data_IF_460278665551
#
_entry.id   IF_460278665551
#
_cell.length_a   1.000
_cell.length_b   1.000
_cell.length_c   1.000
_cell.angle_alpha   90.00
_cell.angle_beta   90.00
_cell.angle_gamma   90.00
#
_symmetry.space_group_name_H-M   'P 1'
#
loop_
_entity.id
_entity.type
_entity.pdbx_description
1 polymer ?
#
# COMPACT_ATOMS: atom_id res chain seq x y z
N UNK A 1 -24.86 -25.88 0.18
CA UNK A 1 -23.89 -25.14 -0.65
C UNK A 1 -24.61 -23.65 -1.18
N UNK A 2 -24.92 -24.09 -2.59
CA UNK A 2 -25.74 -23.63 -3.26
C UNK A 2 -26.40 -22.48 -2.59
N UNK A 3 -27.18 -22.56 -2.23
CA UNK A 3 -28.62 -21.37 -1.55
C UNK A 3 -27.89 -20.52 -0.61
N UNK A 4 -26.45 -20.94 -0.04
CA UNK A 4 -25.70 -19.78 0.95
C UNK A 4 -24.92 -19.13 -0.36
N UNK A 5 -24.55 -19.14 -1.18
CA UNK A 5 -24.10 -18.18 -2.73
C UNK A 5 -24.84 -17.48 -3.08
N UNK A 6 -26.07 -18.34 -3.13
CA UNK A 6 -27.32 -17.06 -3.43
C UNK A 6 -27.74 -15.97 -2.57
N UNK A 7 -27.53 -16.30 -1.00
CA UNK A 7 -28.13 -15.69 -0.68
C UNK A 7 -27.08 -14.26 -0.17
N UNK A 8 -25.76 -14.70 -0.08
CA UNK A 8 -24.02 -13.58 -0.09
C UNK A 8 -24.11 -12.91 -1.89
N UNK A 9 -24.94 -13.20 -3.01
CA UNK A 9 -24.86 -12.59 -3.97
C UNK A 9 -25.96 -11.47 -4.24
N UNK A 10 -27.32 -11.84 -3.53
CA UNK A 10 -28.22 -11.43 -3.44
C UNK A 10 -27.70 -10.26 -2.31
N UNK A 11 -27.40 -10.22 -0.98
CA UNK A 11 -26.99 -9.30 -0.22
C UNK A 11 -25.92 -8.42 -0.68
N UNK A 12 -25.36 -8.84 -1.57
CA UNK A 12 -24.13 -7.89 -2.59
C UNK A 12 -25.24 -6.78 -3.64
N UNK A 13 -26.25 -7.21 -3.66
CA UNK A 13 -27.22 -6.55 -4.83
C UNK A 13 -28.07 -5.55 -4.06
N UNK A 14 -27.81 -5.87 -3.03
CA UNK A 14 -29.06 -5.30 -2.07
C UNK A 14 -28.35 -3.67 -1.33
N UNK A 15 -26.69 -3.47 -1.77
CA UNK A 15 -25.68 -2.30 -0.58
C UNK A 15 -26.06 -1.22 -2.00
N UNK A 16 -26.35 -1.30 -3.37
CA UNK A 16 -26.12 0.02 -3.87
C UNK A 16 -27.41 1.14 -3.58
N UNK A 17 -27.85 0.90 -2.39
CA UNK A 17 -28.42 2.40 -2.56
C UNK A 17 -28.17 2.83 -0.98
N UNK A 18 -27.47 3.85 -1.19
CA UNK A 18 -26.83 4.68 -0.59
C UNK A 18 -26.82 6.63 -1.12
N UNK A 19 -27.53 7.17 -0.36
CA UNK A 19 -27.46 8.49 -0.74
C UNK A 19 -25.70 8.87 -0.66
N UNK A 20 -26.28 10.48 -0.75
CA UNK A 20 -24.73 11.29 -0.37
C UNK A 20 -24.25 11.51 0.85
N UNK A 21 -23.51 9.99 1.70
CA UNK A 21 -22.69 9.86 2.51
C UNK A 21 -21.44 9.90 2.09
N UNK A 22 -20.58 10.80 3.25
CA UNK A 22 -19.03 10.81 2.44
C UNK A 22 -18.74 9.45 2.84
N UNK A 23 -17.94 8.87 2.14
CA UNK A 23 -17.44 7.27 1.78
C UNK A 23 -16.02 7.44 2.45
N UNK A 24 -16.39 6.84 3.92
CA UNK A 24 -15.56 6.33 4.45
C UNK A 24 -14.51 5.48 4.52
N UNK A 25 -14.77 4.78 3.76
CA UNK A 25 -13.52 3.81 3.47
C UNK A 25 -13.37 3.74 2.02
N UNK A 26 -11.96 3.10 1.32
CA UNK A 26 -11.52 3.00 0.06
C UNK A 26 -11.47 1.55 0.35
N UNK A 27 -11.11 0.50 -1.19
CA UNK A 27 -10.09 -0.55 -1.22
C UNK A 27 -9.48 0.02 -2.57
N UNK A 28 -8.42 -0.40 -2.58
CA UNK A 28 -7.29 0.35 -3.70
C UNK A 28 -6.48 -0.44 -4.21
N UNK A 29 -6.34 -0.71 -5.38
CA UNK A 29 -5.16 -1.75 -5.92
C UNK A 29 -3.75 -0.62 -6.57
N UNK A 30 -2.73 -1.07 -6.09
CA UNK A 30 -1.59 -0.28 -6.20
C UNK A 30 -0.44 -0.34 -7.25
N UNK A 31 0.00 0.22 -8.23
CA UNK A 31 0.91 -0.56 -9.52
C UNK A 31 2.00 0.33 -8.95
N UNK A 32 3.55 -0.19 -9.08
CA UNK A 32 4.75 0.77 -9.39
C UNK A 32 5.45 -0.50 -8.29
N UNK A 33 5.86 0.55 -7.36
CA UNK A 33 7.17 0.06 -6.02
C UNK A 33 6.85 0.08 -4.79
N UNK A 34 5.74 -0.76 -3.94
CA UNK A 34 5.58 -1.94 -4.05
C UNK A 34 3.91 -2.01 -4.85
N UNK A 35 3.54 -3.11 -5.79
CA UNK A 35 2.44 -3.49 -6.05
C UNK A 35 1.44 -3.96 -5.01
N UNK A 36 0.70 -3.37 -4.39
CA UNK A 36 0.04 -3.97 -3.34
C UNK A 36 -1.40 -3.34 -3.52
N UNK A 37 -1.93 -4.09 -2.57
CA UNK A 37 -3.90 -4.20 -2.30
C UNK A 37 -3.82 -3.14 -0.98
N UNK A 38 -4.77 -1.86 -1.01
CA UNK A 38 -5.15 -1.09 -0.06
C UNK A 38 -6.30 -1.16 0.93
N UNK A 39 -6.57 -1.20 1.75
CA UNK A 39 -7.58 -0.58 2.48
C UNK A 39 -7.34 0.91 3.26
N UNK A 40 -8.48 2.10 2.98
CA UNK A 40 -8.27 3.13 3.83
C UNK A 40 -9.27 3.85 3.84
N UNK A 41 -9.55 3.88 5.38
CA UNK A 41 -10.70 4.57 6.28
C UNK A 41 -10.21 6.17 6.08
N UNK A 42 -11.99 6.64 5.54
CA UNK A 42 -11.40 8.63 5.33
C UNK A 42 -12.34 8.85 7.11
N UNK A 43 -11.59 9.70 7.16
CA UNK A 43 -11.54 10.80 8.38
C UNK A 43 -11.77 12.55 7.67
N UNK A 44 -12.52 13.42 8.18
CA UNK A 44 -12.53 14.72 7.79
C UNK A 44 -10.67 15.48 7.41
N UNK A 45 -9.92 15.12 8.10
CA UNK A 45 -8.88 15.46 8.07
C UNK A 45 -7.75 15.08 7.92
N UNK A 46 -8.24 13.43 8.10
CA UNK A 46 -7.21 12.22 8.58
C UNK A 46 -7.31 10.99 8.48
N UNK A 47 -6.72 9.93 7.63
CA UNK A 47 -7.21 8.29 7.63
C UNK A 47 -6.19 7.72 7.92
N UNK A 48 -6.72 6.28 8.02
CA UNK A 48 -5.48 5.20 8.28
C UNK A 48 -5.91 4.59 7.21
N UNK A 49 -4.65 4.62 6.26
CA UNK A 49 -4.22 3.11 5.19
C UNK A 49 -3.57 2.43 5.51
N UNK A 50 -4.16 1.03 4.98
CA UNK A 50 -3.25 -0.42 5.15
C UNK A 50 -3.13 -0.97 4.25
N UNK A 51 -2.03 -1.32 3.34
CA UNK A 51 -1.16 -2.03 2.30
C UNK A 51 -1.04 -3.01 2.47
N UNK A 52 -1.08 -4.05 1.69
CA UNK A 52 -0.19 -5.46 1.75
C UNK A 52 -0.29 -5.73 0.27
N UNK A 53 1.31 -5.75 0.22
CA UNK A 53 1.72 -6.07 -1.40
C UNK A 53 3.42 -6.80 -1.35
N UNK A 54 3.73 -6.59 -2.47
CA UNK A 54 4.89 -7.16 -2.93
C UNK A 54 5.92 -5.92 -3.60
N UNK A 55 7.20 -6.26 -3.44
CA UNK A 55 8.13 -5.85 -3.98
C UNK A 55 9.07 -6.52 -5.22
N UNK A 56 9.10 -5.83 -6.52
CA UNK A 56 9.53 -6.23 -7.20
C UNK A 56 11.00 -6.05 -7.69
N UNK A 57 11.36 -4.60 -7.06
CA UNK A 57 12.98 -4.44 -7.13
C UNK A 57 13.08 -3.59 -8.62
N UNK A 58 11.75 -2.81 -9.38
CA UNK A 58 11.81 -1.68 -10.24
C UNK A 58 12.52 -0.93 -9.88
N UNK A 59 12.75 0.28 -9.27
CA UNK A 59 13.00 1.04 -8.87
C UNK A 59 14.56 0.73 -8.70
N UNK A 60 14.86 -0.35 -7.97
CA UNK A 60 16.22 -0.80 -7.56
C UNK A 60 17.32 -1.20 -8.10
N UNK A 61 17.65 -0.48 -8.73
CA UNK A 61 18.57 -1.04 -9.92
C UNK A 61 20.04 -1.86 -9.41
N UNK A 62 20.02 -1.96 -8.28
CA UNK A 62 21.09 -2.65 -8.03
C UNK A 62 20.56 -3.72 -6.20
N UNK A 63 20.14 -5.47 -6.42
CA UNK A 63 20.20 -6.09 -5.76
C UNK A 63 21.34 -6.30 -4.71
N UNK A 64 22.17 -5.26 -3.64
CA UNK A 64 23.05 -5.40 -2.83
C UNK A 64 22.43 -5.30 -1.26
N UNK A 65 22.18 -6.29 -0.72
CA UNK A 65 21.58 -6.62 0.94
C UNK A 65 22.24 -6.83 1.43
N UNK A 66 23.18 -6.40 2.49
CA UNK A 66 23.92 -6.77 3.07
C UNK A 66 25.17 -7.65 2.20
N UNK A 67 25.77 -8.74 2.76
CA UNK A 67 26.80 -9.31 1.81
C UNK A 67 26.30 -10.09 1.19
N UNK A 68 25.51 -9.82 0.28
CA UNK A 68 24.25 -10.80 -0.93
C UNK A 68 23.91 -10.41 -1.32
N UNK A 69 22.91 -10.52 -2.42
CA UNK A 69 21.83 -10.24 -3.72
C UNK A 69 20.56 -10.81 -3.32
N UNK A 70 19.65 -10.00 -3.16
CA UNK A 70 18.50 -10.52 -3.18
C UNK A 70 17.99 -11.71 -4.29
N UNK A 71 17.24 -12.49 -3.40
CA UNK A 71 17.01 -13.69 -4.09
C UNK A 71 15.54 -13.33 -5.29
N UNK A 72 14.04 -12.62 -4.38
CA UNK A 72 13.10 -12.64 -4.78
C UNK A 72 12.33 -11.51 -4.49
N UNK A 73 10.90 -11.50 -4.79
CA UNK A 73 9.76 -10.41 -4.59
C UNK A 73 9.32 -11.13 -3.20
N UNK A 74 9.37 -9.66 -2.50
CA UNK A 74 9.29 -10.01 -1.04
C UNK A 74 8.03 -9.27 -0.29
N UNK A 75 7.65 -9.64 0.84
CA UNK A 75 5.64 -9.49 1.06
C UNK A 75 6.04 -8.10 1.78
N UNK A 76 4.94 -6.97 1.66
CA UNK A 76 4.84 -5.69 2.09
C UNK A 76 3.72 -5.75 3.04
N UNK A 77 3.73 -5.39 4.43
CA UNK A 77 2.65 -4.78 5.29
C UNK A 77 3.08 -3.33 5.54
N UNK A 78 2.06 -2.33 5.49
CA UNK A 78 2.36 -1.12 5.50
C UNK A 78 0.78 -0.36 6.28
N UNK A 79 1.09 0.14 7.39
CA UNK A 79 0.19 0.90 7.92
C UNK A 79 0.24 2.31 8.14
N UNK A 80 -0.32 3.51 7.55
CA UNK A 80 0.20 4.65 7.69
C UNK A 80 -1.00 5.54 8.45
N UNK A 81 -0.58 6.29 9.15
CA UNK A 81 -1.67 7.44 9.54
C UNK A 81 -1.34 9.00 8.55
N UNK A 82 -2.82 9.23 8.09
CA UNK A 82 -2.66 10.30 6.72
C UNK A 82 -3.21 11.71 7.10
N UNK A 83 -2.61 12.65 7.01
CA UNK A 83 -3.64 14.21 7.28
C UNK A 83 -3.82 14.47 6.09
N UNK A 84 -4.71 15.13 5.23
CA UNK A 84 -5.43 15.83 3.89
C UNK A 84 -5.61 17.51 4.22
N UNK A 85 -5.24 17.58 2.91
CA UNK A 85 -5.46 19.11 2.50
C UNK A 85 -6.41 18.51 1.45
N UNK A 86 -7.46 19.24 1.28
CA UNK A 86 -8.43 19.04 0.32
C UNK A 86 -7.85 20.62 -0.60
N UNK A 87 -8.13 20.47 -1.71
CA UNK A 87 -8.12 20.91 -2.74
C UNK A 87 -8.94 21.44 -4.22
N UNK A 88 -9.30 22.04 -5.06
CA UNK A 88 -9.56 21.75 -6.09
C UNK A 88 -11.78 21.47 -5.74
N UNK A 89 -12.06 22.48 -4.74
CA UNK A 89 -12.76 22.04 -3.87
C UNK A 89 -13.58 20.79 -3.86
N UNK A 90 -12.39 19.81 -3.08
CA UNK A 90 -12.84 18.34 -2.82
C UNK A 90 -12.62 17.56 -3.43
N UNK A 91 -11.84 18.01 -4.87
CA UNK A 91 -12.22 17.08 -6.38
C UNK A 91 -11.02 16.56 -6.00
N UNK A 92 -9.83 17.27 -5.49
CA UNK A 92 -8.61 16.22 -5.31
C UNK A 92 -8.12 16.82 -3.84
N UNK A 93 -7.49 15.06 -3.12
CA UNK A 93 -6.72 15.61 -1.72
C UNK A 93 -5.22 15.61 -1.81
N UNK A 94 -4.54 16.03 -1.54
CA UNK A 94 -3.53 16.32 -1.48
C UNK A 94 -2.80 15.59 -0.01
N UNK A 95 -2.25 14.78 0.48
CA UNK A 95 -2.22 13.81 1.72
C UNK A 95 -0.31 13.31 1.91
N UNK A 96 -0.34 13.49 3.62
CA UNK A 96 0.89 13.35 3.85
C UNK A 96 0.95 12.44 4.78
N UNK A 97 1.59 11.46 5.54
CA UNK A 97 1.54 10.71 6.57
C UNK A 97 2.43 9.75 7.01
N UNK A 98 2.73 9.29 8.18
CA UNK A 98 3.80 8.98 9.17
C UNK A 98 2.91 7.08 9.15
N UNK A 99 3.95 5.96 8.98
CA UNK A 99 3.24 4.94 9.45
C UNK A 99 4.41 4.13 9.45
N UNK A 100 4.27 2.33 10.21
CA UNK A 100 5.18 1.72 10.03
C UNK A 100 4.94 0.43 8.88
N UNK A 101 6.04 -0.03 7.60
CA UNK A 101 6.17 -0.91 7.41
C UNK A 101 6.60 -2.15 8.12
N UNK A 102 6.46 -3.66 7.54
CA UNK A 102 6.86 -5.29 7.74
C UNK A 102 7.24 -5.49 6.25
N UNK A 103 8.20 -5.59 5.96
CA UNK A 103 8.65 -6.43 5.12
C UNK A 103 9.55 -8.10 5.30
N UNK A 104 9.24 -8.63 4.64
CA UNK A 104 9.63 -10.30 4.22
C UNK A 104 10.42 -10.07 3.00
N UNK A 105 11.84 -10.64 3.15
CA UNK A 105 12.82 -10.67 2.00
C UNK A 105 13.52 -11.70 2.57
N UNK A 106 13.95 -12.74 1.29
CA UNK A 106 14.36 -13.67 1.12
C UNK A 106 15.50 -13.11 0.34
N UNK A 107 17.15 -13.47 0.64
CA UNK A 107 18.51 -12.98 0.29
C UNK A 107 19.26 -14.31 -0.11
N UNK A 108 20.14 -14.26 -0.98
CA UNK A 108 21.14 -15.62 -0.72
C UNK A 108 22.63 -14.89 0.12
N UNK A 109 22.54 -16.11 1.55
CA UNK A 109 23.92 -15.34 1.88
C UNK A 109 25.65 -15.63 1.10
N UNK A 110 26.32 -15.31 1.27
CA UNK A 110 27.88 -15.48 1.22
C UNK A 110 28.53 -16.44 1.80
N UNK A 111 29.36 -17.59 1.27
CA UNK A 111 29.86 -17.60 -0.16
C UNK A 111 28.38 -17.94 -1.06
N UNK A 112 27.98 -17.59 -2.01
CA UNK A 112 27.21 -17.86 -2.67
C UNK A 112 26.40 -19.48 -2.66
N UNK A 113 25.34 -19.89 -2.05
CA UNK A 113 25.18 -20.78 -2.33
C UNK A 113 23.73 -21.29 -2.72
N UNK A 114 23.50 -20.97 -3.87
CA UNK A 114 22.15 -20.34 -4.65
C UNK A 114 20.93 -21.54 -3.46
N UNK A 115 21.09 -22.54 -2.69
CA UNK A 115 20.31 -23.57 -2.48
C UNK A 115 19.78 -23.11 -1.30
N UNK A 116 20.66 -22.24 -0.01
CA UNK A 116 20.29 -21.60 1.30
C UNK A 116 20.10 -20.16 0.92
N UNK A 117 18.71 -19.87 1.27
CA UNK A 117 17.92 -18.77 1.21
C UNK A 117 17.28 -18.49 2.76
N UNK A 118 17.94 -17.52 3.46
CA UNK A 118 17.71 -16.54 4.61
C UNK A 118 16.17 -15.52 4.12
N UNK A 119 15.16 -15.76 5.28
CA UNK A 119 14.52 -15.13 5.41
C UNK A 119 14.37 -13.91 6.56
N UNK A 120 14.47 -12.95 6.13
CA UNK A 120 14.93 -12.10 7.09
C UNK A 120 13.20 -10.95 7.17
N UNK A 121 13.17 -10.74 8.25
CA UNK A 121 11.71 -9.86 8.71
C UNK A 121 12.59 -8.27 8.74
N UNK A 122 12.15 -7.58 8.21
CA UNK A 122 12.57 -5.69 8.49
C UNK A 122 11.52 -5.27 8.45
N UNK A 123 11.45 -4.51 9.86
CA UNK A 123 10.85 -3.30 10.01
C UNK A 123 10.96 -1.74 10.37
N UNK A 124 10.25 -1.14 10.41
CA UNK A 124 10.89 0.17 10.76
C UNK A 124 9.63 1.46 10.38
N UNK A 125 10.46 2.73 10.74
CA UNK A 125 8.90 3.96 10.28
C UNK A 125 9.10 4.18 8.89
N UNK A 126 7.71 3.96 8.10
CA UNK A 126 7.52 4.84 6.89
C UNK A 126 6.60 6.23 6.94
N UNK A 127 7.37 6.75 5.85
CA UNK A 127 6.57 8.33 5.16
C UNK A 127 5.75 8.26 4.06
N UNK A 128 4.48 8.83 3.72
CA UNK A 128 3.72 8.74 2.30
C UNK A 128 3.39 9.91 2.10
N UNK A 129 3.71 10.29 1.04
CA UNK A 129 2.95 11.45 0.61
C UNK A 129 2.33 11.16 -1.06
N UNK A 130 1.05 11.96 -1.08
CA UNK A 130 0.65 11.97 -2.41
C UNK A 130 -0.83 13.01 -2.62
N UNK A 131 -1.38 12.63 -3.74
CA UNK A 131 -2.73 13.37 -4.70
C UNK A 131 -3.58 12.37 -4.96
N UNK A 132 -4.88 12.61 -4.32
CA UNK A 132 -5.89 11.54 -4.82
C UNK A 132 -6.75 12.31 -5.51
N UNK A 133 -7.58 11.85 -6.78
CA UNK A 133 -8.08 12.73 -7.57
C UNK A 133 -9.77 12.18 -7.67
N UNK A 134 -10.60 12.75 -6.97
CA UNK A 134 -11.73 12.11 -6.99
C UNK A 134 -12.64 12.30 -8.11
N UNK A 135 -13.40 11.34 -8.72
CA UNK A 135 -14.57 11.39 -9.69
C UNK A 135 -15.54 12.22 -9.18
N UNK A 136 -16.53 12.73 -9.95
CA UNK A 136 -17.53 13.64 -9.53
C UNK A 136 -19.01 12.95 -9.56
N UNK A 137 -18.80 11.64 -10.65
CA UNK A 137 -19.63 10.75 -10.76
C UNK A 137 -19.95 9.40 -10.35
N UNK A 138 -18.66 8.88 -10.14
CA UNK A 138 -18.41 7.36 -9.96
C UNK A 138 -17.80 7.41 -8.45
N UNK A 139 -18.59 6.49 -7.53
CA UNK A 139 -17.23 5.64 -6.16
C UNK A 139 -16.14 5.54 -6.79
N UNK A 140 -15.01 6.11 -7.28
CA UNK A 140 -13.45 5.96 -7.46
C UNK A 140 -12.90 7.26 -7.27
N UNK A 141 -11.83 6.81 -7.28
CA UNK A 141 -10.59 7.79 -7.55
C UNK A 141 -9.22 7.34 -7.66
N UNK A 142 -8.22 8.11 -8.51
CA UNK A 142 -7.22 7.68 -8.73
C UNK A 142 -6.25 8.36 -7.94
N UNK A 143 -5.22 7.80 -8.00
CA UNK A 143 -4.13 7.98 -6.89
C UNK A 143 -2.32 8.08 -7.55
N UNK A 144 -1.55 9.15 -7.02
CA UNK A 144 -0.15 9.30 -6.97
C UNK A 144 0.51 9.35 -5.79
N UNK A 145 1.15 8.26 -5.01
CA UNK A 145 2.03 8.12 -4.14
C UNK A 145 3.05 8.10 -4.15
N UNK A 146 4.40 8.35 -3.41
CA UNK A 146 5.60 8.30 -2.93
C UNK A 146 6.11 8.58 -1.47
N UNK A 147 6.96 8.01 -1.37
CA UNK A 147 7.56 7.90 -0.44
C UNK A 147 8.74 7.04 0.19
N UNK A 148 8.64 6.23 1.51
CA UNK A 148 9.77 5.63 1.71
C UNK A 148 9.67 4.99 2.97
N UNK A 149 10.72 3.83 3.01
CA UNK A 149 10.92 3.08 4.85
C UNK A 149 12.24 3.64 4.72
N UNK A 150 12.41 3.53 6.37
CA UNK A 150 13.44 3.35 6.49
C UNK A 150 13.64 1.98 7.88
N UNK A 151 14.88 1.30 7.41
CA UNK A 151 14.51 0.09 8.08
C UNK A 151 14.93 0.34 9.38
N UNK A 152 14.51 -0.16 10.57
CA UNK A 152 15.13 0.08 11.98
C UNK A 152 15.41 -1.21 12.33
N UNK A 153 14.83 -2.48 12.05
CA UNK A 153 15.77 -3.60 11.94
C UNK A 153 15.81 -4.32 10.75
N UNK A 154 16.52 -5.26 10.53
CA UNK A 154 17.99 -5.21 10.97
C UNK A 154 19.47 -4.60 10.48
N UNK A 155 18.97 -3.89 9.24
CA UNK A 155 19.98 -3.03 8.33
C UNK A 155 19.60 -0.98 9.17
N UNK A 156 19.96 -1.08 10.56
CA UNK A 156 19.46 0.78 10.93
C UNK A 156 19.79 1.10 9.47
N UNK A 157 18.67 2.26 9.36
CA UNK A 157 19.19 3.17 8.58
C UNK A 157 18.96 3.24 6.28
N UNK A 158 18.75 2.04 6.48
CA UNK A 158 18.49 1.08 4.78
C UNK A 158 17.16 2.02 4.31
N UNK A 159 17.32 3.09 3.63
CA UNK A 159 16.10 3.65 2.65
C UNK A 159 15.63 2.77 1.94
N UNK A 160 14.39 2.95 1.76
CA UNK A 160 13.69 2.29 0.90
C UNK A 160 12.61 2.95 0.49
N UNK A 161 12.61 3.43 -1.22
CA UNK A 161 12.06 4.42 -1.68
C UNK A 161 10.70 3.69 -2.41
N UNK A 162 9.80 4.19 -2.08
CA UNK A 162 8.35 3.65 -2.68
C UNK A 162 7.78 4.89 -4.00
N UNK A 163 7.27 4.11 -4.95
CA UNK A 163 6.85 5.25 -5.48
C UNK A 163 5.29 4.45 -6.21
N UNK A 164 4.25 4.45 -6.34
CA UNK A 164 2.92 3.94 -6.77
C UNK A 164 2.18 5.04 -7.25
N UNK A 165 1.55 4.31 -8.51
CA UNK A 165 -0.16 5.17 -8.98
C UNK A 165 -0.76 3.96 -8.52
N UNK A 166 -2.73 4.40 -8.64
CA UNK A 166 -3.60 3.33 -8.68
C UNK A 166 -4.78 3.86 -8.64
N UNK A 167 -5.64 2.85 -8.37
CA UNK A 167 -7.46 3.47 -8.15
C UNK A 167 -7.73 3.26 -6.76
N UNK A 168 -8.54 3.46 -6.55
CA UNK A 168 -9.78 3.52 -5.38
C UNK A 168 -11.09 3.05 -5.69
N UNK A 169 -11.79 2.20 -4.81
CA UNK A 169 -13.27 2.43 -5.12
C UNK A 169 -13.30 2.29 -3.74
N UNK A 170 -14.26 3.76 -3.67
CA UNK A 170 -15.21 4.43 -2.35
C UNK A 170 -16.13 3.98 -1.92
N UNK A 171 -16.71 3.91 -0.57
CA UNK A 171 -17.77 3.21 -0.17
C UNK A 171 -18.29 3.38 0.99
#
# INVERSE_FOLDING_TARGET
MKRIFSIISISILLAFSAEAQTKKWAVGFEVGEPVAVSIRKYGDKNGLDVSIGTYTGLLKGKREYRKGEYASVGFMFNATYLWYLPLMNQRMTAYGGVGAQINSRRYFPEPKNKDVHENTISTGPSVTLGLEFFSAQKPSSFFIEGGGYLEALPKIFYFNPNLSIGVRHNF
#
